data_IF_367715758384
#
_entry.id   IF_367715758384
#
_cell.length_a   1.000
_cell.length_b   1.000
_cell.length_c   1.000
_cell.angle_alpha   90.00
_cell.angle_beta   90.00
_cell.angle_gamma   90.00
#
_symmetry.space_group_name_H-M   'P 1'
#
loop_
_entity.id
_entity.type
_entity.pdbx_description
1 polymer ?
#
# COMPACT_ATOMS: atom_id res chain seq x y z
N UNK A 1 -40.96 -37.15 -1.89
CA UNK A 1 -39.72 -37.30 -3.51
C UNK A 1 -38.83 -37.29 -3.01
N UNK A 2 -37.72 -37.91 -2.48
CA UNK A 2 -36.33 -37.72 -2.41
C UNK A 2 -35.81 -36.60 -2.10
N UNK A 3 -35.38 -36.36 -0.70
CA UNK A 3 -34.22 -37.30 -0.14
C UNK A 3 -32.93 -36.82 -1.39
N UNK A 4 -31.94 -36.44 0.11
CA UNK A 4 -30.16 -36.94 0.36
C UNK A 4 -29.45 -35.65 0.66
N UNK A 5 -29.42 -35.39 2.11
CA UNK A 5 -28.65 -35.97 2.82
C UNK A 5 -27.60 -35.70 2.69
N UNK A 6 -26.57 -35.64 4.25
CA UNK A 6 -25.16 -35.28 4.44
C UNK A 6 -25.09 -33.73 5.17
N UNK A 7 -24.13 -33.32 5.70
CA UNK A 7 -24.22 -33.54 6.92
C UNK A 7 -22.34 -33.05 7.33
N UNK A 8 -22.44 -32.85 8.67
CA UNK A 8 -21.67 -32.29 9.23
C UNK A 8 -20.44 -31.12 9.93
N UNK A 9 -20.64 -30.09 11.24
CA UNK A 9 -19.87 -29.23 11.44
C UNK A 9 -18.76 -28.92 11.04
N UNK A 10 -18.89 -27.69 11.65
CA UNK A 10 -18.03 -26.41 12.35
C UNK A 10 -16.29 -26.34 11.90
N UNK A 11 -15.67 -25.25 11.48
CA UNK A 11 -14.40 -24.99 11.83
C UNK A 11 -14.25 -23.10 11.93
N UNK A 12 -14.16 -22.75 13.10
CA UNK A 12 -13.97 -21.06 12.70
C UNK A 12 -12.22 -21.22 12.48
N UNK A 13 -11.78 -20.40 11.12
CA UNK A 13 -10.47 -20.02 11.15
C UNK A 13 -10.08 -19.41 9.83
N UNK A 14 -9.74 -18.05 9.41
CA UNK A 14 -8.56 -17.37 8.37
C UNK A 14 -9.12 -16.28 7.48
N UNK A 15 -8.49 -15.24 7.42
CA UNK A 15 -8.43 -14.37 6.62
C UNK A 15 -9.03 -13.48 6.02
N UNK A 16 -8.93 -12.26 6.68
CA UNK A 16 -9.69 -11.09 5.30
C UNK A 16 -8.88 -11.17 3.93
N UNK A 17 -9.66 -12.00 2.97
CA UNK A 17 -8.78 -11.34 1.69
C UNK A 17 -8.76 -10.41 1.62
N UNK A 18 -7.49 -9.87 1.24
CA UNK A 18 -7.45 -8.83 0.76
C UNK A 18 -7.45 -9.14 -0.48
N UNK A 19 -8.23 -8.67 -1.31
CA UNK A 19 -8.53 -9.16 -2.74
C UNK A 19 -7.67 -8.17 -3.12
N UNK A 20 -6.13 -8.46 -3.56
CA UNK A 20 -5.23 -7.95 -4.17
C UNK A 20 -5.70 -7.50 -5.74
N UNK A 21 -6.22 -6.72 -5.84
CA UNK A 21 -6.74 -6.10 -7.36
C UNK A 21 -5.12 -5.23 -7.51
N UNK A 22 -4.26 -6.08 -8.41
CA UNK A 22 -3.14 -6.09 -8.72
C UNK A 22 -3.73 -4.99 -9.89
N UNK A 23 -3.93 -3.63 -9.44
CA UNK A 23 -4.24 -2.60 -10.29
C UNK A 23 -2.65 -2.12 -11.32
N UNK A 24 -2.21 -3.30 -12.28
CA UNK A 24 -1.45 -3.06 -13.07
C UNK A 24 -2.02 -1.47 -14.02
N UNK A 25 -1.92 -0.46 -13.40
CA UNK A 25 -1.78 0.88 -13.69
C UNK A 25 -0.32 1.11 -12.97
N UNK A 26 0.43 1.52 -14.15
CA UNK A 26 1.80 2.63 -13.84
C UNK A 26 0.61 3.86 -13.98
N UNK A 27 -0.13 4.48 -13.26
CA UNK A 27 -0.71 5.44 -12.77
C UNK A 27 0.61 6.34 -13.18
N UNK A 28 0.17 7.11 -14.83
CA UNK A 28 1.36 8.37 -15.00
C UNK A 28 1.29 9.03 -14.41
N UNK A 29 1.84 9.26 -12.90
CA UNK A 29 2.45 10.75 -12.21
C UNK A 29 3.99 11.35 -13.15
N UNK A 30 3.52 12.73 -12.87
CA UNK A 30 5.49 13.39 -12.85
C UNK A 30 6.37 12.43 -12.24
N UNK A 31 7.35 12.65 -12.64
CA UNK A 31 8.35 12.33 -11.67
C UNK A 31 8.70 12.90 -10.44
N UNK A 32 9.29 11.96 -10.06
CA UNK A 32 9.30 12.41 -8.02
C UNK A 32 10.35 13.47 -8.27
N UNK A 33 10.27 14.27 -7.49
CA UNK A 33 10.56 15.66 -6.93
C UNK A 33 11.41 15.23 -5.29
N UNK A 34 12.42 16.01 -4.67
CA UNK A 34 12.36 15.56 -3.36
C UNK A 34 10.99 15.91 -2.58
N UNK A 35 10.34 16.63 -3.08
CA UNK A 35 8.76 17.34 -1.98
C UNK A 35 8.07 16.40 -2.01
N UNK A 36 7.98 15.83 -3.05
CA UNK A 36 7.10 14.45 -3.77
C UNK A 36 7.09 13.42 -3.20
N UNK A 37 8.52 13.04 -3.04
CA UNK A 37 9.08 11.96 -2.50
C UNK A 37 8.87 11.71 -0.91
N UNK A 38 8.93 12.81 -0.20
CA UNK A 38 9.07 13.10 0.87
C UNK A 38 7.63 13.25 1.53
N UNK A 39 6.34 13.67 0.80
CA UNK A 39 4.80 13.72 0.96
C UNK A 39 4.57 12.31 0.34
N UNK A 40 5.15 11.12 -0.64
CA UNK A 40 4.80 9.81 -0.83
C UNK A 40 5.39 9.36 0.82
N UNK A 41 6.25 9.38 1.12
CA UNK A 41 6.70 8.22 2.57
C UNK A 41 6.02 8.67 3.28
N UNK A 42 5.61 10.26 3.60
CA UNK A 42 5.17 10.64 5.23
C UNK A 42 3.42 10.43 5.29
N UNK A 43 3.22 11.18 3.69
CA UNK A 43 1.56 11.50 3.57
C UNK A 43 0.98 10.09 2.99
N UNK A 44 1.72 9.23 1.87
CA UNK A 44 1.28 8.68 1.07
C UNK A 44 0.48 9.14 -0.22
N UNK A 45 1.23 10.15 -0.64
CA UNK A 45 0.28 11.36 -1.54
C UNK A 45 1.59 11.33 -2.75
N UNK A 46 1.07 10.67 -4.00
CA UNK A 46 2.22 10.73 -4.92
C UNK A 46 2.26 12.07 -5.71
N UNK A 47 3.30 12.25 -6.83
CA UNK A 47 3.36 13.33 -7.51
C UNK A 47 2.16 14.32 -7.95
N UNK A 48 1.50 12.98 -8.80
CA UNK A 48 0.42 14.30 -9.20
C UNK A 48 -0.78 14.58 -7.87
N UNK A 49 -0.59 14.24 -6.86
CA UNK A 49 -1.58 14.20 -5.82
C UNK A 49 -2.63 13.47 -5.36
N UNK A 50 -2.47 12.18 -5.95
CA UNK A 50 -4.03 11.18 -5.50
C UNK A 50 -2.94 10.46 -4.79
N UNK A 51 -3.53 10.06 -3.49
CA UNK A 51 -3.29 9.04 -2.32
C UNK A 51 -2.60 7.77 -2.72
N UNK A 52 -1.65 7.08 -2.56
CA UNK A 52 -1.58 6.07 -2.79
C UNK A 52 -2.19 5.04 -1.76
N UNK A 53 -1.48 3.33 -2.07
CA UNK A 53 -2.47 2.36 -1.81
C UNK A 53 -2.40 2.52 -0.39
N UNK A 54 -3.44 2.02 0.21
CA UNK A 54 -3.75 1.75 2.06
C UNK A 54 -2.76 1.00 2.34
N UNK A 55 -2.16 0.27 2.00
CA UNK A 55 -1.04 -1.10 2.36
C UNK A 55 0.11 0.08 2.47
N UNK A 56 0.63 0.56 1.57
CA UNK A 56 1.80 1.67 1.87
C UNK A 56 1.70 2.37 3.49
N UNK A 57 2.86 1.79 3.68
CA UNK A 57 3.00 2.53 5.16
C UNK A 57 2.98 4.08 5.20
N UNK A 58 2.55 4.60 6.05
CA UNK A 58 2.81 6.42 6.24
C UNK A 58 3.73 6.85 7.56
N UNK A 59 5.19 7.07 6.99
CA UNK A 59 6.33 6.67 8.06
C UNK A 59 6.30 7.84 8.74
N UNK A 60 6.29 7.99 10.01
CA UNK A 60 6.69 8.75 11.25
C UNK A 60 7.73 8.92 11.72
N UNK A 61 8.75 9.99 10.95
CA UNK A 61 10.30 9.98 11.64
C UNK A 61 10.61 11.99 11.72
N UNK A 62 11.77 11.84 12.24
CA UNK A 62 12.11 13.26 12.68
C UNK A 62 12.44 14.35 11.02
N UNK A 63 12.74 15.33 11.14
CA UNK A 63 12.71 15.60 9.80
C UNK A 63 14.75 15.83 8.87
N UNK A 64 15.30 15.58 10.02
CA UNK A 64 16.52 15.00 9.95
C UNK A 64 16.75 13.62 9.33
N UNK A 65 15.96 12.60 9.70
CA UNK A 65 16.06 11.11 9.20
C UNK A 65 15.49 11.12 7.60
N UNK A 66 14.37 12.08 7.61
CA UNK A 66 13.81 11.80 6.25
C UNK A 66 14.44 12.22 5.40
N UNK A 67 15.97 13.86 5.50
CA UNK A 67 16.79 14.16 5.00
C UNK A 67 17.38 13.15 4.54
N UNK A 68 17.82 12.24 5.62
CA UNK A 68 19.11 11.50 5.28
C UNK A 68 18.31 10.19 4.34
N UNK A 69 17.31 9.83 4.68
CA UNK A 69 16.87 8.65 3.64
C UNK A 69 16.52 9.08 2.50
N UNK A 70 16.09 10.40 1.64
CA UNK A 70 15.99 11.26 0.96
C UNK A 70 17.72 11.07 -0.01
N UNK A 71 18.68 11.60 1.06
CA UNK A 71 20.00 11.58 0.37
C UNK A 71 20.34 9.98 -0.16
N UNK A 72 20.24 9.04 0.49
CA UNK A 72 20.63 7.65 0.62
C UNK A 72 19.58 7.42 -0.92
N UNK A 73 18.46 7.59 -1.02
CA UNK A 73 17.41 6.84 -1.81
C UNK A 73 18.41 7.68 -3.47
N UNK A 74 18.94 8.86 -3.22
CA UNK A 74 19.66 9.57 -4.79
C UNK A 74 21.13 8.63 -5.32
N UNK A 75 21.26 7.75 -4.29
CA UNK A 75 22.76 7.36 -4.75
C UNK A 75 22.37 5.95 -5.19
N UNK A 76 21.27 5.26 -5.23
CA UNK A 76 20.65 3.87 -6.56
C UNK A 76 20.66 4.49 -7.70
#
# INVERSE_FOLDING_TARGET
MKLRNAGYYVGQSNGTVHEEETGNGHEEHPPYTEGTLKKAITCGIDPAGVSLDDNMPRWRMSDEDLEDLIEFLKTL
#
